data_IF_360802309998
#
_entry.id   IF_360802309998
#
_cell.length_a   1.000
_cell.length_b   1.000
_cell.length_c   1.000
_cell.angle_alpha   90.00
_cell.angle_beta   90.00
_cell.angle_gamma   90.00
#
_symmetry.space_group_name_H-M   'P 1'
#
loop_
_entity.id
_entity.type
_entity.pdbx_description
1 polymer ?
#
# COMPACT_ATOMS: atom_id res chain seq x y z
N UNK A 1 -7.99 7.85 12.29
CA UNK A 1 -8.06 6.58 13.19
C UNK A 1 -8.42 5.27 12.07
N UNK A 2 -9.28 4.55 12.67
CA UNK A 2 -10.50 3.08 11.73
C UNK A 2 -11.82 4.52 12.26
N UNK A 3 -12.06 4.72 11.60
CA UNK A 3 -13.27 5.69 11.91
C UNK A 3 -14.60 4.34 12.39
N UNK A 4 -14.69 3.30 11.56
CA UNK A 4 -15.22 2.21 11.86
C UNK A 4 -15.07 1.30 12.70
N UNK A 5 -14.15 1.20 13.34
CA UNK A 5 -13.74 0.07 14.45
C UNK A 5 -13.65 0.77 15.72
N UNK A 6 -13.39 2.17 16.12
CA UNK A 6 -12.93 2.48 17.47
C UNK A 6 -11.76 2.48 18.08
N UNK A 7 -11.02 1.80 17.22
CA UNK A 7 -9.68 1.54 17.78
C UNK A 7 -8.31 1.69 16.72
N UNK A 8 -7.49 2.20 17.05
CA UNK A 8 -6.45 2.34 16.07
C UNK A 8 -5.61 1.15 15.65
N UNK A 9 -5.76 0.46 15.89
CA UNK A 9 -5.29 -1.23 15.87
C UNK A 9 -6.10 -2.49 15.25
N UNK A 10 -5.35 -3.20 14.50
CA UNK A 10 -5.97 -4.25 14.02
C UNK A 10 -5.30 -5.40 14.12
N UNK A 11 -5.78 -6.87 15.45
CA UNK A 11 -5.08 -7.70 15.76
C UNK A 11 -5.75 -8.65 15.47
N UNK A 12 -5.05 -9.78 15.06
CA UNK A 12 -5.80 -11.59 15.38
C UNK A 12 -4.79 -12.69 15.81
N UNK A 13 -5.48 -13.74 16.13
CA UNK A 13 -5.00 -15.23 16.63
C UNK A 13 -4.12 -14.65 18.51
N UNK A 14 -4.42 -13.44 18.51
CA UNK A 14 -3.72 -13.23 20.01
C UNK A 14 -4.02 -14.28 21.14
N UNK A 15 -5.13 -15.09 20.86
CA UNK A 15 -4.90 -16.25 22.17
C UNK A 15 -4.70 -17.19 21.80
N UNK A 16 -3.74 -17.42 20.47
CA UNK A 16 -3.58 -19.11 20.14
C UNK A 16 -1.98 -18.69 19.54
N UNK A 17 -1.29 -17.32 19.37
CA UNK A 17 0.27 -17.08 19.12
C UNK A 17 1.07 -16.17 20.32
N UNK A 18 -0.36 -14.93 21.08
CA UNK A 18 0.17 -14.36 21.88
C UNK A 18 0.33 -12.81 21.09
N UNK A 19 0.87 -11.98 22.28
CA UNK A 19 0.70 -10.36 21.22
C UNK A 19 2.00 -10.14 20.56
N UNK A 20 2.26 -9.48 19.58
CA UNK A 20 3.42 -9.54 18.76
C UNK A 20 3.11 -8.06 18.06
N UNK A 21 3.61 -6.65 18.60
CA UNK A 21 3.52 -5.55 17.95
C UNK A 21 4.00 -5.47 16.85
N UNK A 22 3.60 -4.57 15.72
CA UNK A 22 4.20 -3.76 14.51
C UNK A 22 3.81 -2.82 13.88
N UNK A 23 4.66 -1.69 13.63
CA UNK A 23 3.38 -1.02 12.29
C UNK A 23 4.14 -0.81 11.12
N UNK A 24 3.39 -1.23 10.61
CA UNK A 24 3.03 -1.08 8.89
C UNK A 24 2.02 0.45 8.54
N UNK A 25 3.07 1.25 7.64
CA UNK A 25 3.01 2.08 6.58
C UNK A 25 2.72 1.82 5.20
N UNK A 26 1.08 2.25 4.79
CA UNK A 26 0.58 2.26 3.81
C UNK A 26 0.62 3.26 2.89
N UNK A 27 1.87 3.92 2.66
CA UNK A 27 2.28 5.02 1.71
C UNK A 27 0.80 5.27 0.40
N UNK A 28 0.32 4.28 0.06
CA UNK A 28 -0.27 4.23 -1.37
C UNK A 28 -1.39 4.66 -0.78
N UNK A 29 -2.25 4.70 0.92
CA UNK A 29 -3.73 4.95 1.19
C UNK A 29 -3.69 6.45 1.82
N UNK A 30 -4.31 7.13 1.20
CA UNK A 30 -4.24 8.38 1.66
C UNK A 30 -5.52 9.02 0.96
N UNK A 31 -6.28 10.30 2.03
CA UNK A 31 -7.33 10.70 0.88
C UNK A 31 -7.10 11.77 -0.20
N UNK A 32 -7.53 11.26 -0.94
CA UNK A 32 -7.20 11.72 -2.40
C UNK A 32 -8.12 11.76 -3.25
N UNK A 33 -8.31 12.89 -4.32
CA UNK A 33 -8.94 12.86 -5.44
C UNK A 33 -8.21 13.42 -6.86
N UNK A 34 -8.70 12.12 -7.92
CA UNK A 34 -8.33 12.69 -9.11
C UNK A 34 -9.09 12.90 -10.31
N UNK A 35 -9.57 14.53 -10.60
CA UNK A 35 -10.20 15.53 -11.24
C UNK A 35 -9.90 14.55 -12.95
N UNK A 36 -10.58 14.79 -13.64
CA UNK A 36 -10.77 14.66 -14.91
C UNK A 36 -11.64 15.91 -16.03
N UNK A 37 -10.52 17.25 -16.21
CA UNK A 37 -11.69 18.29 -17.05
C UNK A 37 -12.70 17.64 -17.99
N UNK A 38 -13.84 18.07 -17.75
CA UNK A 38 -14.94 17.71 -18.51
C UNK A 38 -15.26 18.49 -19.91
N UNK A 39 -14.68 20.08 -19.38
CA UNK A 39 -14.38 21.38 -20.06
C UNK A 39 -13.55 22.05 -20.11
N UNK A 40 -13.07 22.41 -21.27
CA UNK A 40 -11.98 23.55 -21.30
C UNK A 40 -12.71 25.28 -22.17
N UNK A 41 -12.17 26.24 -21.69
CA UNK A 41 -12.94 27.48 -22.27
C UNK A 41 -12.31 27.52 -23.36
N UNK A 42 -13.23 28.36 -24.35
CA UNK A 42 -12.53 28.61 -26.08
C UNK A 42 -11.23 29.45 -26.18
N UNK A 43 -11.61 30.50 -25.06
CA UNK A 43 -11.01 32.02 -25.44
C UNK A 43 -9.94 31.97 -23.99
N UNK A 44 -10.10 31.47 -23.23
CA UNK A 44 -9.30 31.38 -22.13
C UNK A 44 -9.20 30.12 -22.00
N UNK A 45 -7.19 29.90 -21.57
CA UNK A 45 -7.00 28.84 -21.26
C UNK A 45 -6.68 28.58 -19.80
N UNK A 46 -7.32 29.83 -18.88
CA UNK A 46 -7.10 29.35 -17.45
C UNK A 46 -7.97 28.90 -17.27
N UNK A 47 -9.54 28.69 -17.50
CA UNK A 47 -10.42 28.56 -17.26
C UNK A 47 -10.71 26.92 -17.65
N UNK A 48 -11.17 25.82 -16.63
CA UNK A 48 -11.79 24.75 -17.23
C UNK A 48 -12.55 24.21 -16.18
N UNK A 49 -13.36 23.06 -16.67
CA UNK A 49 -14.59 22.55 -15.68
C UNK A 49 -14.22 21.01 -15.36
N UNK A 50 -14.62 20.73 -14.27
CA UNK A 50 -14.95 18.93 -14.18
C UNK A 50 -16.28 18.78 -13.30
N UNK A 51 -17.12 18.51 -14.19
CA UNK A 51 -18.70 17.84 -13.71
C UNK A 51 -18.22 16.74 -12.89
N UNK A 52 -17.11 16.31 -12.66
CA UNK A 52 -17.28 15.08 -11.52
C UNK A 52 -17.02 15.91 -10.21
N UNK A 53 -16.83 17.47 -9.85
CA UNK A 53 -16.79 17.79 -8.68
C UNK A 53 -17.88 17.42 -8.03
N UNK A 54 -17.50 16.91 -6.78
CA UNK A 54 -18.63 16.04 -5.67
C UNK A 54 -18.61 17.07 -4.55
N UNK A 55 -17.85 18.02 -4.51
CA UNK A 55 -17.73 19.11 -3.10
C UNK A 55 -17.86 20.39 -3.53
N UNK A 56 -17.69 21.52 -2.76
CA UNK A 56 -16.92 23.10 -3.22
C UNK A 56 -15.92 23.28 -2.45
N UNK A 57 -14.60 23.37 -3.02
CA UNK A 57 -13.23 24.14 -2.57
C UNK A 57 -13.64 24.64 -1.63
N UNK A 58 -14.23 25.84 -1.79
CA UNK A 58 -14.17 26.75 -0.79
C UNK A 58 -15.00 26.69 0.66
N UNK A 59 -15.10 25.65 0.78
CA UNK A 59 -15.58 24.67 1.75
C UNK A 59 -14.31 24.37 2.92
N UNK A 60 -13.04 23.95 2.29
CA UNK A 60 -12.23 23.46 2.63
C UNK A 60 -10.99 24.10 2.70
N UNK A 61 -10.94 25.50 2.82
CA UNK A 61 -9.60 26.42 2.62
C UNK A 61 -8.92 26.07 3.81
N UNK A 62 -7.35 25.52 3.86
CA UNK A 62 -6.70 25.77 5.03
C UNK A 62 -5.89 27.33 4.97
N UNK A 63 -6.60 28.21 5.97
CA UNK A 63 -6.24 29.20 6.27
C UNK A 63 -6.05 30.59 5.45
N UNK A 64 -5.12 31.07 5.48
CA UNK A 64 -4.55 31.94 4.35
C UNK A 64 -3.50 31.33 3.17
N UNK A 65 -3.32 29.97 2.97
CA UNK A 65 -2.90 29.15 1.83
C UNK A 65 -3.42 29.05 0.33
N UNK A 66 -2.78 29.52 0.07
CA UNK A 66 -3.29 29.47 -1.70
C UNK A 66 -3.48 27.98 -2.07
N UNK A 67 -4.55 27.61 -2.90
CA UNK A 67 -5.22 26.86 -3.70
C UNK A 67 -3.59 26.26 -4.93
N UNK A 68 -3.81 25.20 -5.34
CA UNK A 68 -3.00 24.72 -6.06
C UNK A 68 -3.69 23.50 -7.11
N UNK A 69 -3.58 23.93 -8.07
CA UNK A 69 -3.82 22.72 -8.96
C UNK A 69 -2.66 22.02 -9.84
N UNK A 70 -2.22 20.75 -9.40
CA UNK A 70 -0.99 19.64 -10.45
C UNK A 70 -1.58 19.23 -11.30
N UNK A 71 -1.27 19.49 -12.52
CA UNK A 71 -1.74 18.47 -13.57
C UNK A 71 -0.91 17.36 -13.38
N UNK A 72 -1.52 16.26 -13.75
CA UNK A 72 -0.97 14.77 -13.47
C UNK A 72 -0.73 14.17 -15.10
N UNK A 73 -1.28 14.96 -16.20
CA UNK A 73 -1.02 14.48 -17.71
C UNK A 73 -1.84 15.45 -18.59
N UNK A 74 -1.33 15.76 -19.96
CA UNK A 74 -1.53 16.42 -21.01
C UNK A 74 -0.68 17.25 -20.96
N UNK A 75 -0.77 18.46 -21.67
CA UNK A 75 -0.04 19.87 -22.32
C UNK A 75 0.74 20.07 -20.90
N UNK A 76 0.47 20.18 -20.02
CA UNK A 76 0.47 20.72 -18.89
C UNK A 76 0.97 19.82 -17.58
N UNK A 77 1.07 18.52 -17.64
CA UNK A 77 1.54 17.73 -17.19
C UNK A 77 3.40 18.11 -16.14
N UNK A 78 3.17 17.70 -15.23
CA UNK A 78 4.05 18.35 -13.73
C UNK A 78 3.84 19.42 -13.91
N UNK A 79 2.92 20.49 -13.89
CA UNK A 79 2.67 21.70 -13.91
C UNK A 79 1.85 22.18 -12.34
N UNK A 80 2.38 23.14 -11.80
CA UNK A 80 1.39 23.03 -10.32
C UNK A 80 1.25 24.91 -10.85
N UNK A 81 -0.12 25.21 -10.97
CA UNK A 81 -0.69 26.49 -11.10
C UNK A 81 -1.74 27.02 -9.70
N UNK A 82 -1.70 28.18 -9.46
CA UNK A 82 -2.42 28.77 -8.46
C UNK A 82 -3.78 29.11 -8.76
N UNK A 83 -4.96 28.57 -7.84
CA UNK A 83 -6.09 28.69 -8.00
C UNK A 83 -6.46 30.13 -8.22
N UNK A 84 -7.59 30.97 -8.53
CA UNK A 84 -7.98 32.32 -8.21
C UNK A 84 -9.14 31.91 -8.27
N UNK A 85 -10.12 31.21 -8.34
CA UNK A 85 -11.13 31.35 -7.57
C UNK A 85 -12.14 30.04 -8.38
N UNK A 86 -12.53 29.50 -7.31
CA UNK A 86 -13.43 28.42 -8.04
C UNK A 86 -14.91 28.60 -7.66
N UNK A 87 -15.87 28.22 -9.01
CA UNK A 87 -16.97 28.40 -8.74
C UNK A 87 -17.97 26.96 -8.66
N UNK A 88 -18.54 26.96 -7.73
CA UNK A 88 -19.28 25.68 -7.29
C UNK A 88 -20.40 25.79 -8.33
N UNK A 89 -21.48 26.27 -8.45
CA UNK A 89 -21.94 26.34 -9.49
C UNK A 89 -22.44 26.00 -11.03
N UNK A 90 -20.81 26.11 -11.40
CA UNK A 90 -20.53 25.73 -12.77
C UNK A 90 -19.25 24.43 -12.75
N UNK A 91 -18.82 24.50 -11.50
CA UNK A 91 -17.62 23.52 -11.39
C UNK A 91 -16.35 24.06 -12.36
N UNK A 92 -16.74 25.52 -11.85
CA UNK A 92 -15.51 26.43 -12.50
C UNK A 92 -13.86 26.42 -12.43
N UNK A 93 -13.11 26.36 -12.51
CA UNK A 93 -11.52 26.58 -12.02
C UNK A 93 -11.00 28.13 -12.92
N UNK A 94 -10.93 28.76 -12.28
CA UNK A 94 -10.01 29.69 -12.93
C UNK A 94 -8.47 29.69 -12.51
N UNK A 95 -7.09 29.18 -12.99
CA UNK A 95 -6.03 29.72 -12.54
C UNK A 95 -5.28 31.11 -12.83
N UNK A 96 -4.56 31.07 -12.36
CA UNK A 96 -3.22 32.08 -12.34
C UNK A 96 -2.08 31.92 -13.32
N UNK A 97 -1.88 32.53 -14.37
CA UNK A 97 -0.98 32.16 -15.53
C UNK A 97 0.25 32.25 -14.40
N UNK A 98 1.66 31.43 -14.75
CA UNK A 98 2.42 30.86 -14.43
C UNK A 98 3.59 31.51 -15.36
N UNK A 99 4.23 32.66 -14.58
CA UNK A 99 5.46 33.12 -15.52
C UNK A 99 6.54 32.81 -15.24
N UNK A 100 6.97 31.67 -14.65
CA UNK A 100 8.38 31.40 -14.12
C UNK A 100 9.15 30.10 -15.19
N UNK A 101 9.05 30.15 -16.36
CA UNK A 101 9.55 29.14 -17.38
C UNK A 101 9.65 30.06 -19.12
N UNK A 102 11.07 30.53 -18.79
CA UNK A 102 12.12 31.01 -19.70
C UNK A 102 10.94 31.78 -20.64
N UNK A 103 10.15 32.94 -20.36
CA UNK A 103 9.56 34.27 -20.80
C UNK A 103 8.51 33.82 -21.78
N UNK A 104 7.73 32.37 -21.35
CA UNK A 104 6.62 32.39 -21.77
C UNK A 104 6.09 31.83 -20.43
N UNK A 105 4.49 32.39 -21.01
CA UNK A 105 3.22 32.20 -19.70
C UNK A 105 2.47 30.95 -19.73
N UNK A 106 2.26 30.60 -19.13
CA UNK A 106 1.44 29.05 -18.98
C UNK A 106 0.10 29.41 -17.98
N UNK A 107 -1.05 29.10 -18.57
CA UNK A 107 -1.29 28.25 -19.83
C UNK A 107 -1.03 29.27 -21.07
N UNK A 108 -1.07 28.80 -22.24
CA UNK A 108 -0.80 29.43 -23.29
C UNK A 108 -1.54 29.14 -24.25
N UNK A 109 -1.36 29.11 -25.70
CA UNK A 109 -2.53 29.08 -26.77
C UNK A 109 -1.89 27.34 -27.33
N UNK A 110 -0.84 27.37 -27.24
CA UNK A 110 -0.10 26.01 -27.17
C UNK A 110 0.00 25.15 -26.47
N UNK A 111 0.15 25.25 -25.24
CA UNK A 111 0.12 24.66 -24.07
C UNK A 111 -0.93 24.58 -22.44
N UNK A 112 -1.97 24.01 -23.38
CA UNK A 112 -3.48 24.78 -22.35
C UNK A 112 -3.62 23.15 -21.61
N UNK A 113 -4.69 23.10 -20.80
CA UNK A 113 -5.65 22.25 -20.59
C UNK A 113 -6.52 21.63 -21.94
N UNK A 114 -6.91 20.88 -21.68
CA UNK A 114 -7.70 19.70 -22.61
C UNK A 114 -8.71 18.87 -21.87
N UNK A 115 -9.56 18.20 -22.70
CA UNK A 115 -10.36 17.82 -22.36
C UNK A 115 -9.97 16.80 -22.04
N UNK A 116 -10.31 15.61 -20.99
CA UNK A 116 -10.04 14.83 -20.32
C UNK A 116 -8.56 14.56 -19.60
N UNK A 117 -7.70 15.64 -19.60
CA UNK A 117 -6.70 15.75 -18.83
C UNK A 117 -6.94 15.41 -17.20
N UNK A 118 -6.01 14.94 -16.57
CA UNK A 118 -5.86 14.45 -15.23
C UNK A 118 -5.41 15.79 -14.44
N UNK A 119 -6.06 15.88 -13.21
CA UNK A 119 -5.25 16.89 -12.24
C UNK A 119 -5.98 16.35 -11.14
N UNK A 120 -4.85 16.79 -10.00
CA UNK A 120 -5.09 16.32 -8.32
C UNK A 120 -5.12 18.38 -8.09
N UNK A 121 -6.11 17.79 -6.72
CA UNK A 121 -6.27 19.86 -5.92
C UNK A 121 -5.22 19.54 -5.10
N UNK A 122 -4.49 20.57 -4.43
CA UNK A 122 -3.23 20.51 -3.35
C UNK A 122 -3.36 21.87 -2.38
N UNK A 123 -3.16 21.57 -0.76
CA UNK A 123 -3.46 22.38 -0.48
C UNK A 123 -4.55 22.76 0.31
N UNK A 124 -5.53 22.08 0.20
CA UNK A 124 -6.87 21.92 0.69
C UNK A 124 -7.03 20.73 1.97
N UNK A 125 -8.23 21.07 2.19
CA UNK A 125 -8.56 19.85 3.61
C UNK A 125 -9.35 19.15 2.65
N UNK A 126 -9.16 17.41 2.67
CA UNK A 126 -10.28 16.95 1.78
C UNK A 126 -11.61 16.50 2.86
N UNK A 127 -12.93 16.68 1.70
CA UNK A 127 -14.11 16.27 2.87
C UNK A 127 -14.31 14.75 3.47
N UNK A 128 -14.98 14.67 4.45
CA UNK A 128 -14.84 13.97 5.73
C UNK A 128 -15.26 12.45 4.68
N UNK A 129 -16.13 12.50 3.31
CA UNK A 129 -16.47 11.45 2.54
C UNK A 129 -15.18 10.62 1.48
N UNK A 130 -13.97 11.57 1.73
CA UNK A 130 -12.60 11.10 0.90
C UNK A 130 -11.87 10.27 2.67
N UNK A 131 -12.07 10.77 3.47
CA UNK A 131 -11.15 10.66 4.69
C UNK A 131 -12.10 9.46 5.00
N UNK A 132 -13.16 8.96 4.94
CA UNK A 132 -13.80 7.94 5.53
C UNK A 132 -13.42 6.68 4.39
N UNK A 133 -13.55 6.91 3.51
CA UNK A 133 -12.99 6.17 2.12
C UNK A 133 -11.63 5.80 2.13
N UNK A 134 -10.63 6.31 2.52
CA UNK A 134 -9.92 6.28 2.91
C UNK A 134 -9.10 5.48 4.15
N UNK A 135 -9.89 5.76 4.69
CA UNK A 135 -9.54 4.92 6.31
C UNK A 135 -10.24 3.06 6.07
N UNK A 136 -11.25 3.02 5.14
CA UNK A 136 -12.09 1.59 5.10
C UNK A 136 -11.02 1.15 3.71
N UNK A 137 -10.48 1.42 3.25
CA UNK A 137 -9.25 1.16 2.15
C UNK A 137 -8.38 0.50 3.30
N UNK A 138 -7.43 1.71 4.13
CA UNK A 138 -6.56 1.62 4.55
C UNK A 138 -7.20 0.09 5.70
N UNK A 139 -8.53 -0.04 6.37
CA UNK A 139 -8.50 -0.70 7.12
C UNK A 139 -8.54 -2.64 6.89
N UNK A 140 -9.15 -2.37 5.02
CA UNK A 140 -9.11 -3.71 4.64
C UNK A 140 -7.88 -4.25 3.89
N UNK A 141 -7.13 -3.12 3.57
CA UNK A 141 -5.50 -4.10 3.37
C UNK A 141 -4.62 -3.96 5.19
N UNK A 142 -4.74 -3.58 5.88
CA UNK A 142 -4.85 -3.49 7.13
C UNK A 142 -5.34 -5.57 7.48
N UNK A 143 -6.18 -5.56 7.48
CA UNK A 143 -7.06 -6.69 7.95
C UNK A 143 -6.38 -8.07 7.04
N UNK A 144 -5.89 -8.10 5.73
CA UNK A 144 -5.55 -8.15 4.81
C UNK A 144 -4.04 -8.81 4.93
N UNK A 145 -3.25 -7.84 5.45
CA UNK A 145 -1.75 -7.68 5.82
C UNK A 145 -1.93 -8.78 6.82
N UNK A 146 -2.45 -8.53 7.87
CA UNK A 146 -2.55 -9.21 9.32
C UNK A 146 -3.06 -10.88 9.08
N UNK A 147 -4.08 -11.01 7.80
CA UNK A 147 -4.28 -12.25 8.25
C UNK A 147 -3.42 -13.37 7.30
N UNK A 148 -2.37 -12.46 6.38
CA UNK A 148 -1.46 -13.14 5.93
C UNK A 148 -0.21 -13.49 6.63
N UNK A 149 -0.09 -12.77 7.62
CA UNK A 149 0.57 -12.60 8.52
C UNK A 149 0.78 -13.03 10.32
N UNK A 150 -0.46 -13.48 10.75
CA UNK A 150 -0.79 -13.67 11.90
C UNK A 150 -0.66 -15.35 12.63
N UNK A 151 -0.19 -15.73 11.18
CA UNK A 151 -0.18 -17.37 11.20
C UNK A 151 1.67 -17.59 11.25
N UNK A 152 2.00 -18.12 12.11
CA UNK A 152 3.53 -18.26 12.28
C UNK A 152 3.54 -19.48 11.14
N UNK A 153 5.04 -19.12 10.97
CA UNK A 153 5.47 -20.29 9.23
C UNK A 153 5.86 -21.13 9.91
N UNK A 154 5.27 -22.34 9.91
CA UNK A 154 5.70 -23.40 10.90
C UNK A 154 6.03 -24.70 9.97
N UNK A 155 6.79 -25.07 9.93
CA UNK A 155 7.57 -26.63 8.74
C UNK A 155 7.07 -27.78 10.03
N UNK A 156 6.12 -28.79 9.57
CA UNK A 156 5.91 -29.68 10.09
C UNK A 156 7.02 -31.30 10.00
N UNK A 157 7.37 -31.48 10.77
CA UNK A 157 8.39 -32.89 10.60
C UNK A 157 7.48 -33.99 11.22
N UNK A 158 6.84 -34.52 10.12
CA UNK A 158 6.29 -36.28 10.58
C UNK A 158 7.17 -37.05 10.26
N UNK A 159 7.14 -38.35 11.38
CA UNK A 159 7.59 -39.63 10.98
C UNK A 159 6.66 -40.53 10.99
N UNK A 160 5.61 -40.94 9.93
CA UNK A 160 4.39 -41.81 10.34
C UNK A 160 4.86 -43.46 10.44
N UNK A 161 3.63 -43.57 10.67
CA UNK A 161 3.79 -45.63 11.31
C UNK A 161 4.15 -46.42 9.60
N UNK A 162 5.58 -46.82 10.00
CA UNK A 162 5.58 -47.58 8.65
C UNK A 162 4.67 -49.00 8.37
N UNK A 163 4.10 -49.47 9.18
CA UNK A 163 3.03 -50.18 9.69
C UNK A 163 1.94 -50.10 8.90
N UNK A 164 1.76 -49.32 9.19
CA UNK A 164 -0.12 -48.27 9.07
C UNK A 164 0.37 -48.05 7.17
N UNK A 165 1.26 -48.01 6.86
CA UNK A 165 1.52 -47.04 5.21
C UNK A 165 1.58 -48.47 4.57
N UNK A 166 2.07 -49.91 5.22
CA UNK A 166 2.27 -50.87 4.15
C UNK A 166 0.97 -51.65 4.14
N UNK A 167 0.25 -51.54 5.02
CA UNK A 167 -0.87 -51.90 5.27
C UNK A 167 -2.21 -51.93 4.43
N UNK A 168 -1.90 -50.03 4.00
CA UNK A 168 -2.66 -49.48 3.39
C UNK A 168 -2.27 -49.09 1.94
N UNK A 169 -0.87 -49.48 1.62
CA UNK A 169 -0.20 -49.48 0.58
C UNK A 169 -0.02 -48.15 -0.12
N UNK A 170 0.20 -47.21 1.30
CA UNK A 170 0.32 -45.76 0.83
C UNK A 170 1.58 -45.54 0.48
N UNK A 171 1.62 -44.23 -0.64
CA UNK A 171 3.26 -44.47 -1.71
C UNK A 171 2.89 -42.96 -1.77
N UNK A 172 3.81 -41.68 -0.87
CA UNK A 172 3.49 -40.21 -0.94
C UNK A 172 4.74 -39.77 -2.20
N UNK A 173 4.83 -38.73 -2.73
CA UNK A 173 5.70 -38.00 -3.44
C UNK A 173 5.79 -36.67 -3.12
N UNK A 174 6.65 -35.79 -3.13
CA UNK A 174 7.25 -34.80 -3.56
C UNK A 174 6.00 -33.49 -3.63
N UNK A 175 5.16 -32.90 -3.12
CA UNK A 175 4.40 -32.29 -3.38
C UNK A 175 2.84 -32.64 -3.47
N UNK A 176 2.27 -33.90 -3.07
CA UNK A 176 1.51 -33.90 -2.58
C UNK A 176 1.04 -33.71 -1.91
N UNK A 177 -0.40 -33.15 -1.33
CA UNK A 177 -1.16 -32.77 -0.27
C UNK A 177 -1.47 -33.45 0.73
N UNK A 178 -1.09 -33.61 2.42
CA UNK A 178 -2.12 -34.39 3.46
C UNK A 178 -2.90 -33.05 4.59
N UNK A 179 -3.49 -33.82 4.99
CA UNK A 179 -4.01 -32.83 6.17
C UNK A 179 -3.53 -33.73 7.13
N UNK A 180 -2.90 -32.59 8.04
CA UNK A 180 -2.45 -33.03 9.00
C UNK A 180 -3.93 -32.59 10.32
N UNK A 181 -3.82 -33.36 10.93
CA UNK A 181 -4.95 -33.08 12.10
C UNK A 181 -4.17 -33.04 13.98
N UNK A 182 -4.43 -32.53 14.23
CA UNK A 182 -3.47 -32.51 15.70
C UNK A 182 -5.15 -32.12 16.89
N UNK A 183 -5.55 -32.55 17.58
CA UNK A 183 -6.93 -31.88 18.62
C UNK A 183 -6.19 -31.00 19.48
N UNK A 184 -4.86 -31.20 20.44
CA UNK A 184 -4.10 -30.96 21.10
C UNK A 184 -3.64 -29.38 20.91
N UNK A 185 -3.48 -29.22 19.48
CA UNK A 185 -2.70 -28.35 18.85
C UNK A 185 -3.48 -27.38 17.92
N UNK A 186 -5.24 -27.86 18.41
CA UNK A 186 -6.25 -27.13 17.11
C UNK A 186 -5.75 -27.17 16.20
N UNK A 187 -4.54 -28.12 15.00
CA UNK A 187 -4.19 -27.77 13.74
C UNK A 187 -5.64 -29.05 12.80
N UNK A 188 -5.91 -28.23 12.38
CA UNK A 188 -7.13 -29.20 11.05
C UNK A 188 -6.46 -28.41 9.36
N UNK A 189 -4.90 -28.83 8.92
CA UNK A 189 -4.80 -27.79 7.85
C UNK A 189 -4.66 -28.79 6.88
N UNK A 190 -4.89 -28.45 5.52
CA UNK A 190 -4.00 -29.23 4.28
C UNK A 190 -2.93 -28.43 3.97
N UNK A 191 -1.75 -29.25 4.42
CA UNK A 191 -0.34 -28.54 4.11
C UNK A 191 0.12 -29.66 2.72
N UNK A 192 0.89 -29.29 2.09
CA UNK A 192 1.87 -29.81 1.43
C UNK A 192 3.36 -30.40 1.36
N UNK A 193 3.99 -31.46 0.96
CA UNK A 193 4.89 -32.16 1.14
C UNK A 193 6.51 -31.14 0.38
N UNK A 194 6.84 -30.84 1.52
CA UNK A 194 8.14 -30.27 0.54
C UNK A 194 9.94 -30.83 0.72
N UNK A 195 9.69 -31.67 1.41
CA UNK A 195 10.80 -33.01 1.28
C UNK A 195 9.95 -34.32 1.96
N UNK A 196 10.60 -34.94 1.41
CA UNK A 196 10.53 -36.45 1.55
C UNK A 196 11.84 -37.55 1.20
N UNK A 197 11.79 -37.80 2.62
CA UNK A 197 13.08 -39.03 3.02
C UNK A 197 12.98 -40.34 3.29
N UNK A 198 13.07 -41.19 2.19
CA UNK A 198 12.95 -42.54 1.97
C UNK A 198 13.83 -43.67 2.43
N UNK A 199 13.60 -44.72 3.46
CA UNK A 199 14.83 -45.69 3.62
C UNK A 199 14.61 -46.40 2.32
N UNK A 200 16.19 -46.92 1.97
CA UNK A 200 16.52 -48.24 1.20
C UNK A 200 16.12 -49.19 2.13
N UNK A 201 16.04 -49.60 2.83
CA UNK A 201 15.46 -50.85 3.42
C UNK A 201 14.27 -51.34 4.01
N UNK A 202 13.30 -50.16 4.07
CA UNK A 202 12.14 -50.12 4.34
C UNK A 202 11.01 -49.37 3.22
N UNK A 203 11.15 -49.67 2.32
CA UNK A 203 10.37 -48.94 1.59
C UNK A 203 9.43 -47.99 2.43
N UNK A 204 8.24 -48.76 3.27
CA UNK A 204 7.33 -47.79 3.70
C UNK A 204 8.05 -47.10 5.06
N UNK A 205 9.15 -46.36 4.97
CA UNK A 205 9.36 -45.58 6.11
C UNK A 205 9.70 -44.50 5.80
N UNK A 206 8.71 -43.50 6.11
CA UNK A 206 9.02 -42.00 5.51
C UNK A 206 10.16 -41.31 6.94
N UNK A 207 10.25 -40.01 6.03
CA UNK A 207 10.65 -38.62 7.59
C UNK A 207 10.03 -37.29 5.82
N UNK A 208 8.79 -36.79 6.83
CA UNK A 208 8.14 -36.23 5.90
C UNK A 208 8.30 -34.47 6.32
N UNK A 209 8.31 -33.57 5.57
CA UNK A 209 8.80 -32.85 6.00
C UNK A 209 7.55 -31.47 5.02
N UNK A 210 6.30 -30.76 5.79
CA UNK A 210 5.56 -30.11 5.40
C UNK A 210 5.29 -28.33 5.41
N UNK A 211 5.57 -27.52 4.38
CA UNK A 211 4.96 -26.29 4.77
C UNK A 211 3.15 -25.87 4.48
N UNK A 212 2.96 -24.70 5.42
CA UNK A 212 1.92 -24.38 4.31
C UNK A 212 1.99 -23.45 3.38
N UNK A 213 2.97 -22.81 3.08
CA UNK A 213 3.52 -21.82 2.32
C UNK A 213 4.46 -22.26 1.50
N UNK A 214 4.42 -21.54 0.04
CA UNK A 214 5.98 -21.70 -1.02
C UNK A 214 6.34 -20.49 -0.20
N UNK A 215 8.05 -21.20 0.44
CA UNK A 215 8.58 -20.02 1.31
C UNK A 215 8.85 -19.25 0.52
N UNK A 216 8.36 -18.12 0.68
CA UNK A 216 9.24 -16.66 -0.45
C UNK A 216 10.58 -16.90 -0.62
N UNK A 217 11.41 -17.24 -1.30
CA UNK A 217 12.12 -17.21 -1.89
C UNK A 217 13.38 -15.89 -0.70
N UNK A 218 14.52 -16.69 -0.16
CA UNK A 218 15.15 -16.07 0.81
C UNK A 218 15.74 -14.31 0.42
N UNK A 219 15.65 -14.52 -1.05
CA UNK A 219 16.01 -12.90 -1.74
C UNK A 219 14.58 -12.16 -1.51
N UNK A 220 13.11 -12.63 -1.39
CA UNK A 220 12.34 -11.55 -1.02
C UNK A 220 12.19 -11.11 0.31
N UNK A 221 12.76 -11.74 1.02
CA UNK A 221 12.98 -11.73 2.51
C UNK A 221 13.91 -10.56 2.87
N UNK A 222 14.81 -10.73 2.17
CA UNK A 222 16.56 -10.02 2.06
C UNK A 222 16.01 -8.63 1.68
N UNK A 223 15.38 -8.70 0.35
CA UNK A 223 14.97 -7.30 -0.35
C UNK A 223 14.03 -6.78 0.84
N UNK A 224 12.84 -7.36 1.17
CA UNK A 224 11.79 -6.78 2.55
C UNK A 224 12.26 -6.01 3.79
N UNK A 225 13.45 -6.97 3.93
CA UNK A 225 14.32 -6.33 5.54
C UNK A 225 15.20 -5.34 4.97
N UNK A 226 16.04 -5.55 3.71
CA UNK A 226 16.61 -3.93 3.52
C UNK A 226 15.43 -2.59 2.71
N UNK A 227 14.92 -3.22 1.79
CA UNK A 227 14.03 -1.45 1.93
C UNK A 227 13.38 -0.95 3.07
N UNK A 228 12.87 -2.00 4.84
CA UNK A 228 12.78 -1.71 5.63
C UNK A 228 13.68 -1.66 6.77
N UNK A 229 15.17 -1.42 6.40
CA UNK A 229 16.20 -1.08 6.70
C UNK A 229 16.56 0.29 6.48
N UNK A 230 16.57 0.50 4.74
CA UNK A 230 16.74 1.66 4.01
C UNK A 230 15.55 2.40 4.59
N UNK A 231 14.25 2.24 4.87
CA UNK A 231 13.44 3.49 4.97
C UNK A 231 13.48 4.12 6.74
N UNK A 232 14.11 3.08 7.44
CA UNK A 232 14.25 3.22 9.07
C UNK A 232 15.64 4.78 8.93
N UNK A 233 16.96 4.10 7.64
CA UNK A 233 17.58 4.84 7.47
C UNK A 233 17.55 6.33 7.31
N UNK A 234 16.53 6.13 6.49
CA UNK A 234 15.76 7.59 5.93
C UNK A 234 15.07 8.28 6.67
N UNK A 235 14.49 7.53 7.68
CA UNK A 235 13.25 8.31 8.37
C UNK A 235 14.21 9.31 9.86
N UNK A 236 15.48 7.97 10.13
CA UNK A 236 16.63 8.85 10.99
C UNK A 236 17.54 9.58 10.90
N UNK A 237 17.60 10.14 9.39
CA UNK A 237 18.43 11.08 8.94
C UNK A 237 20.20 10.27 9.56
N UNK A 238 20.47 9.08 9.68
CA UNK A 238 21.63 8.73 10.23
C UNK A 238 22.78 8.70 9.22
N UNK A 239 21.86 8.72 7.84
CA UNK A 239 22.86 9.13 6.86
C UNK A 239 23.37 10.51 6.21
N UNK A 240 23.12 11.30 6.68
CA UNK A 240 23.28 12.73 6.27
C UNK A 240 24.86 13.11 6.81
N UNK A 241 25.71 12.65 5.88
CA UNK A 241 26.70 12.71 5.99
C UNK A 241 27.66 14.50 6.43
N UNK A 242 26.82 15.14 5.47
CA UNK A 242 26.54 16.80 5.94
C UNK A 242 26.37 17.19 7.31
N UNK A 243 25.35 16.53 8.20
CA UNK A 243 24.94 16.93 9.46
C UNK A 243 25.69 16.22 10.69
N UNK A 244 26.29 15.52 10.16
CA UNK A 244 28.02 14.74 10.86
C UNK A 244 28.81 15.54 10.91
N UNK A 245 29.08 15.76 9.72
CA UNK A 245 30.20 16.86 9.50
C UNK A 245 29.73 18.20 10.26
N UNK A 246 28.62 19.11 10.31
CA UNK A 246 28.37 20.44 10.79
C UNK A 246 29.01 20.03 12.50
N UNK A 247 28.42 18.79 13.61
CA UNK A 247 28.01 18.57 14.66
C UNK A 247 29.45 17.98 15.29
N UNK A 248 30.28 17.47 14.42
CA UNK A 248 31.82 17.09 15.15
C UNK A 248 32.75 18.32 15.21
N UNK A 249 32.27 19.63 14.55
CA UNK A 249 32.70 20.93 14.57
C UNK A 249 32.06 21.77 15.79
N UNK A 250 31.19 21.37 16.83
CA UNK A 250 30.74 22.40 17.91
C UNK A 250 30.87 21.36 18.69
N UNK A 251 31.86 20.73 19.30
CA UNK A 251 32.17 20.28 20.39
C UNK A 251 33.85 21.31 20.68
#
# INVERSE_FOLDING_TARGET
MFAAAGSNYVENNVATYGLIEAIKIFEEVYPHREGTISWVHATDETIFRDDGMDFDINDYIIGEVDIKIHFNTGDLAGFEFVLTSYDDGNQEFNLIKNSNVQDHELPSDTLKPAIGDKYVILDILMPESYITAAETELQTKATTFINNNSDPRVNYLLTPDPKYFKDNAISLKVGDKVTVVDSDLGINKLVRIIRLTQSLYNLYKYMLEFSDQLEPQLIQVIISNQDEAERRIIISDVGDIYKARRNWRST
#
